data_IF_571868669669
#
_entry.id   IF_571868669669
#
_cell.length_a   1.000
_cell.length_b   1.000
_cell.length_c   1.000
_cell.angle_alpha   90.00
_cell.angle_beta   90.00
_cell.angle_gamma   90.00
#
_symmetry.space_group_name_H-M   'P 1'
#
loop_
_entity.id
_entity.type
_entity.pdbx_description
1 polymer ?
#
# COMPACT_ATOMS: atom_id res chain seq x y z
N UNK A 1 -3.18 -5.91 15.15
CA UNK A 1 -3.40 -5.55 14.11
C UNK A 1 -1.78 -4.75 13.77
N UNK A 2 -0.67 -5.07 13.39
CA UNK A 2 0.16 -4.62 12.90
C UNK A 2 -0.02 -3.11 11.99
N UNK A 3 0.75 -2.58 12.14
CA UNK A 3 0.62 -1.18 11.79
C UNK A 3 1.67 -0.88 10.78
N UNK A 4 2.01 -0.40 9.88
CA UNK A 4 2.38 0.40 8.79
C UNK A 4 2.52 2.17 8.90
N UNK A 5 3.60 2.38 9.19
CA UNK A 5 4.28 3.86 8.98
C UNK A 5 4.50 4.56 7.40
N UNK A 6 4.41 5.23 6.58
CA UNK A 6 4.87 5.60 5.45
C UNK A 6 4.41 6.69 4.82
N UNK A 7 4.81 7.74 4.41
CA UNK A 7 4.87 9.25 4.29
C UNK A 7 3.94 9.83 5.01
N UNK A 8 3.91 10.02 6.02
CA UNK A 8 3.16 10.20 7.37
C UNK A 8 2.12 9.80 7.72
N UNK A 9 1.64 8.66 6.81
CA UNK A 9 0.29 8.02 7.07
C UNK A 9 0.53 6.57 7.80
N UNK A 10 -0.52 6.03 8.50
CA UNK A 10 -0.74 4.93 9.58
C UNK A 10 -1.35 4.21 8.37
N UNK A 11 -1.29 3.00 8.02
CA UNK A 11 -2.16 1.99 7.70
C UNK A 11 -1.82 0.57 8.55
N UNK A 12 -3.58 0.11 8.69
CA UNK A 12 -3.42 -1.27 9.49
C UNK A 12 -3.60 -2.27 8.81
N UNK A 13 -3.16 -2.86 9.12
CA UNK A 13 -2.45 -4.61 8.19
C UNK A 13 -2.87 -5.70 8.94
N UNK A 14 -3.34 -6.74 8.10
CA UNK A 14 -3.42 -8.04 8.78
C UNK A 14 -2.12 -8.83 8.83
N UNK A 15 -2.11 -10.19 8.60
CA UNK A 15 -0.64 -11.21 9.35
C UNK A 15 -0.26 -11.28 7.91
N UNK A 16 -1.07 -11.28 6.74
CA UNK A 16 0.29 -11.07 5.26
C UNK A 16 0.15 -9.67 4.41
N UNK A 17 -0.30 -8.39 5.44
CA UNK A 17 0.54 -6.96 4.88
C UNK A 17 -0.70 -6.57 3.96
N UNK A 18 -2.11 -7.03 4.22
CA UNK A 18 -3.07 -6.46 3.22
C UNK A 18 -3.67 -5.41 3.93
N UNK A 19 -4.12 -4.30 3.88
CA UNK A 19 -4.77 -3.39 4.27
C UNK A 19 -6.20 -3.96 4.93
N UNK A 20 -6.58 -3.29 5.87
CA UNK A 20 -7.79 -3.79 6.68
C UNK A 20 -8.99 -3.34 5.97
N UNK A 21 -9.13 -2.04 5.62
CA UNK A 21 -10.32 -1.45 5.53
C UNK A 21 -9.97 -0.79 4.42
N UNK A 22 -10.54 -0.38 3.08
CA UNK A 22 -10.29 -0.17 1.97
C UNK A 22 -10.86 2.06 2.17
N UNK A 23 -11.15 2.41 2.89
CA UNK A 23 -11.77 3.63 3.55
C UNK A 23 -10.02 4.19 3.92
N UNK A 24 -8.89 3.17 4.42
CA UNK A 24 -7.61 4.05 4.70
C UNK A 24 -6.91 4.00 3.62
N UNK A 25 -7.23 3.52 2.07
CA UNK A 25 -6.36 3.49 1.24
C UNK A 25 -5.89 4.68 0.36
N UNK A 26 -5.31 5.05 0.08
CA UNK A 26 -4.67 5.99 -0.70
C UNK A 26 -3.28 5.78 -1.84
N UNK A 27 -2.70 6.88 -2.41
CA UNK A 27 -1.94 6.48 -3.26
C UNK A 27 -0.98 6.66 -2.11
N UNK A 28 -0.45 7.02 -1.12
CA UNK A 28 0.79 6.49 -0.50
C UNK A 28 0.86 5.03 -0.16
N UNK A 29 -0.27 4.46 0.39
CA UNK A 29 -0.22 2.92 0.44
C UNK A 29 0.34 2.36 -0.73
N UNK A 30 -0.57 2.46 -1.89
CA UNK A 30 0.09 1.91 -3.52
C UNK A 30 1.88 2.04 -3.48
N UNK A 31 2.37 3.11 -2.66
CA UNK A 31 4.04 3.32 -3.12
C UNK A 31 4.72 3.19 -1.89
N UNK A 32 4.11 2.09 -1.53
CA UNK A 32 4.42 1.44 -0.45
C UNK A 32 4.64 0.11 -0.37
N UNK A 33 3.06 -0.42 -1.05
CA UNK A 33 3.40 -1.66 -1.43
C UNK A 33 4.11 -2.25 -2.88
N UNK A 34 4.35 -0.76 -3.93
CA UNK A 34 5.25 -1.21 -4.77
C UNK A 34 6.39 -1.74 -4.43
N UNK A 35 7.25 -1.28 -3.22
CA UNK A 35 8.66 -1.98 -2.83
C UNK A 35 8.69 -2.68 -2.13
N UNK A 36 7.62 -3.59 -1.51
CA UNK A 36 7.77 -4.71 -1.06
C UNK A 36 7.20 -5.93 -1.80
N UNK A 37 6.82 -5.48 -3.20
CA UNK A 37 6.37 -6.37 -3.73
C UNK A 37 7.29 -6.34 -5.35
N UNK A 38 8.20 -5.30 -5.32
CA UNK A 38 9.67 -5.30 -6.29
C UNK A 38 9.07 -4.81 -7.54
N UNK A 39 8.18 -3.91 -6.79
CA UNK A 39 7.81 -2.95 -7.91
C UNK A 39 8.33 -1.66 -8.19
N UNK A 40 9.43 -1.18 -9.60
CA UNK A 40 10.34 -0.26 -9.65
C UNK A 40 9.39 0.84 -9.80
N UNK A 41 8.87 0.90 -10.46
CA UNK A 41 7.60 1.90 -11.10
C UNK A 41 5.93 1.91 -11.04
N UNK A 42 5.32 2.54 -11.11
CA UNK A 42 3.96 2.62 -11.73
C UNK A 42 3.57 3.00 -12.78
N UNK A 43 3.37 2.20 -13.52
CA UNK A 43 3.21 2.48 -15.24
C UNK A 43 1.23 3.01 -15.13
N UNK A 44 0.81 3.30 -16.02
CA UNK A 44 -0.53 3.53 -16.42
C UNK A 44 -1.36 2.08 -16.34
N UNK A 45 -0.41 1.06 -16.85
CA UNK A 45 -1.31 -0.20 -17.02
C UNK A 45 -1.31 -0.96 -15.31
N UNK A 46 -0.86 -0.60 -14.57
CA UNK A 46 -1.10 -0.97 -13.25
C UNK A 46 -2.03 -0.40 -12.37
N UNK A 47 -2.60 0.85 -13.02
CA UNK A 47 -3.72 1.80 -12.76
C UNK A 47 -5.13 1.57 -14.02
N UNK A 48 -5.30 0.12 -14.63
CA UNK A 48 -5.84 0.16 -15.65
C UNK A 48 -6.76 -1.19 -14.58
N UNK A 49 -6.47 -2.17 -13.68
CA UNK A 49 -6.49 -3.46 -13.08
C UNK A 49 -7.16 -3.34 -11.90
#
# INVERSE_FOLDING_TARGET
MPTVEFEGHTFNVDEDGFIDDFKNWNEAWVRHVKQTEGIEELTDEHWKV
#
